data_IF_595755425867
#
_entry.id   IF_595755425867
#
_cell.length_a   1.000
_cell.length_b   1.000
_cell.length_c   1.000
_cell.angle_alpha   90.00
_cell.angle_beta   90.00
_cell.angle_gamma   90.00
#
_symmetry.space_group_name_H-M   'P 1'
#
loop_
_entity.id
_entity.type
_entity.pdbx_description
1 polymer ?
#
# COMPACT_ATOMS: atom_id res chain seq x y z
N UNK A 1 -7.00 -8.64 -10.87
CA UNK A 1 -7.35 -6.79 -10.66
C UNK A 1 -6.79 -6.12 -9.20
N UNK A 2 -6.14 -4.93 -9.02
CA UNK A 2 -5.92 -4.58 -7.73
C UNK A 2 -7.11 -4.09 -6.48
N UNK A 3 -6.66 -4.20 -5.35
CA UNK A 3 -7.35 -3.48 -4.54
C UNK A 3 -7.48 -2.25 -4.28
N UNK A 4 -8.60 -1.65 -4.73
CA UNK A 4 -8.99 0.06 -4.93
C UNK A 4 -9.92 0.13 -3.22
N UNK A 5 -9.15 1.18 -2.90
CA UNK A 5 -9.78 2.23 -1.54
C UNK A 5 -10.07 3.68 -2.19
N UNK A 6 -11.60 4.09 -1.64
CA UNK A 6 -11.67 5.50 -2.06
C UNK A 6 -11.63 5.54 -1.08
N UNK A 7 -11.11 7.12 -0.89
CA UNK A 7 -11.23 8.11 0.44
C UNK A 7 -12.32 9.30 0.61
N UNK A 8 -12.30 9.58 1.67
CA UNK A 8 -13.37 10.52 1.73
C UNK A 8 -13.35 11.36 1.02
N UNK A 9 -12.56 11.80 0.64
CA UNK A 9 -12.57 13.07 -0.71
C UNK A 9 -12.90 12.35 -2.22
N UNK A 10 -13.29 10.94 -1.92
CA UNK A 10 -13.47 10.81 -3.09
C UNK A 10 -12.72 10.32 -4.73
N UNK A 11 -11.54 9.82 -3.86
CA UNK A 11 -10.42 9.62 -4.72
C UNK A 11 -10.00 8.81 -4.35
N UNK A 12 -10.20 7.47 -5.90
CA UNK A 12 -9.48 6.04 -5.47
C UNK A 12 -8.14 5.75 -5.83
N UNK A 13 -7.67 4.58 -4.92
CA UNK A 13 -6.00 4.65 -4.98
C UNK A 13 -6.54 2.85 -4.85
N UNK A 14 -4.77 2.39 -5.20
CA UNK A 14 -4.88 1.27 -5.48
C UNK A 14 -3.59 0.65 -4.55
N UNK A 15 -3.76 -0.53 -3.63
CA UNK A 15 -2.62 -1.23 -3.37
C UNK A 15 -1.59 -1.96 -3.67
N UNK A 16 -0.62 -1.72 -3.15
CA UNK A 16 0.36 -2.18 -3.67
C UNK A 16 1.37 -2.61 -2.86
N UNK A 17 2.06 -4.00 -3.33
CA UNK A 17 3.80 -4.02 -2.14
C UNK A 17 5.13 -3.93 -2.43
N UNK A 18 5.82 -3.29 -1.82
CA UNK A 18 7.20 -2.93 -2.62
C UNK A 18 8.31 -3.66 -1.53
N UNK A 19 9.32 -4.50 -2.24
CA UNK A 19 10.60 -5.01 -1.30
C UNK A 19 11.35 -4.40 -1.27
N UNK A 20 12.04 -3.67 0.10
CA UNK A 20 12.92 -2.91 0.07
C UNK A 20 13.76 -3.64 0.90
N UNK A 21 14.95 -3.50 0.21
CA UNK A 21 16.18 -4.11 1.34
C UNK A 21 16.57 -2.76 2.11
N UNK A 22 16.81 -3.72 3.41
CA UNK A 22 17.34 -2.45 4.43
C UNK A 22 19.11 -2.55 4.72
N UNK A 23 19.42 -1.41 4.37
CA UNK A 23 21.06 -1.56 4.13
C UNK A 23 21.80 -1.46 5.30
N UNK A 24 21.03 -1.47 6.44
CA UNK A 24 21.54 -1.57 8.17
C UNK A 24 21.73 -2.87 8.55
N UNK A 25 21.06 -3.80 8.26
CA UNK A 25 20.72 -5.02 8.45
C UNK A 25 20.63 -5.94 7.06
N UNK A 26 20.65 -5.81 5.72
CA UNK A 26 20.42 -6.53 4.45
C UNK A 26 19.45 -7.54 4.26
N UNK A 27 18.28 -7.12 5.43
CA UNK A 27 17.01 -7.79 5.26
C UNK A 27 15.99 -7.41 4.30
N UNK A 28 15.47 -8.14 3.40
CA UNK A 28 14.26 -7.72 2.61
C UNK A 28 13.24 -7.38 3.64
N UNK A 29 12.76 -6.29 3.31
CA UNK A 29 11.63 -5.84 4.35
C UNK A 29 10.30 -5.60 3.41
N UNK A 30 8.93 -6.09 2.96
CA UNK A 30 8.07 -5.83 2.07
C UNK A 30 7.05 -4.67 3.22
N UNK A 31 6.45 -3.72 2.17
CA UNK A 31 6.29 -2.72 2.73
C UNK A 31 4.95 -2.63 1.42
N UNK A 32 3.93 -1.99 2.23
CA UNK A 32 2.38 -1.63 1.54
C UNK A 32 1.63 -0.22 1.36
N UNK A 33 1.71 0.56 0.19
CA UNK A 33 1.31 1.91 0.05
C UNK A 33 0.22 1.60 -1.08
N UNK A 34 -0.26 2.99 -1.09
CA UNK A 34 -1.77 3.22 -2.17
C UNK A 34 -1.34 4.09 -3.12
N UNK A 35 -1.60 3.73 -4.00
CA UNK A 35 -1.47 4.84 -5.11
C UNK A 35 -2.31 5.47 -6.02
N UNK A 36 -2.69 6.37 -7.16
CA UNK A 36 -3.41 6.58 -7.51
C UNK A 36 -4.02 5.82 -9.44
N UNK A 37 -2.69 5.11 -9.14
CA UNK A 37 -2.71 3.88 -10.57
C UNK A 37 -2.10 2.98 -10.10
N UNK A 38 -2.70 1.98 -10.82
CA UNK A 38 -1.82 0.72 -10.70
C UNK A 38 -0.50 0.85 -11.25
N UNK A 39 0.33 0.26 -10.14
CA UNK A 39 1.86 0.41 -10.68
C UNK A 39 2.64 -0.93 -10.41
N UNK A 40 3.19 -0.96 -11.75
CA UNK A 40 4.08 -2.56 -11.80
C UNK A 40 5.82 -2.06 -12.09
N UNK A 41 6.65 -2.97 -11.54
CA UNK A 41 8.19 -2.91 -11.77
C UNK A 41 8.77 -3.27 -10.45
N UNK A 42 9.98 -3.23 -11.06
CA UNK A 42 11.04 -4.18 -9.91
C UNK A 42 10.53 -4.36 -8.33
N UNK A 43 10.24 -5.33 -8.02
CA UNK A 43 9.71 -4.86 -6.49
C UNK A 43 8.31 -4.54 -6.01
N UNK A 44 7.49 -4.43 -7.32
CA UNK A 44 6.27 -3.86 -6.82
C UNK A 44 5.23 -4.76 -7.57
N UNK A 45 4.19 -5.22 -6.54
CA UNK A 45 3.11 -5.80 -7.35
C UNK A 45 2.20 -5.31 -6.40
N UNK A 46 0.71 -5.11 -7.25
CA UNK A 46 -0.49 -4.64 -7.61
C UNK A 46 -1.25 -6.19 -6.44
N UNK A 47 -1.84 -5.79 -4.75
CA UNK A 47 -2.35 -6.75 -4.57
C UNK A 47 -3.71 -6.55 -4.80
N UNK A 48 -4.15 -7.68 -4.89
CA UNK A 48 -5.88 -7.81 -5.00
C UNK A 48 -6.52 -7.77 -3.90
N UNK A 49 -5.68 -7.74 -2.49
CA UNK A 49 -6.95 -7.54 -0.96
C UNK A 49 -5.99 -7.46 -0.39
N UNK A 50 -6.36 -6.89 1.04
CA UNK A 50 -5.93 -6.46 2.04
C UNK A 50 -5.22 -7.52 2.63
N UNK A 51 -3.76 -7.60 2.97
CA UNK A 51 -2.98 -8.52 3.79
C UNK A 51 -3.55 -8.84 5.18
N UNK A 52 -3.54 -10.62 5.95
CA UNK A 52 -3.69 -10.95 6.80
C UNK A 52 -3.43 -10.27 8.00
N UNK A 53 -4.09 -9.47 8.98
CA UNK A 53 -3.66 -8.78 10.19
C UNK A 53 -3.20 -7.45 9.53
N UNK A 54 -4.27 -6.51 8.60
CA UNK A 54 -3.87 -5.19 8.38
C UNK A 54 -4.97 -4.86 8.47
N UNK A 55 -5.27 -3.62 8.38
CA UNK A 55 -6.64 -2.46 8.23
C UNK A 55 -6.14 -1.33 7.04
N UNK A 56 -7.16 -1.03 6.66
CA UNK A 56 -6.73 0.16 5.78
C UNK A 56 -7.20 1.43 6.55
N UNK A 57 -6.30 2.52 6.99
CA UNK A 57 -6.91 4.21 7.48
C UNK A 57 -6.32 4.59 6.67
N UNK A 58 -7.37 6.07 6.72
CA UNK A 58 -6.60 7.29 6.16
C UNK A 58 -6.20 8.24 6.88
N UNK A 59 -5.17 8.87 6.16
CA UNK A 59 -4.77 9.94 7.10
C UNK A 59 -5.72 11.47 6.80
N UNK A 60 -5.77 11.54 7.83
CA UNK A 60 -6.62 13.05 8.30
C UNK A 60 -6.53 14.24 7.57
N UNK A 61 -5.07 14.46 7.18
CA UNK A 61 -4.70 15.45 7.15
C UNK A 61 -4.82 15.63 5.07
N UNK A 62 -4.36 14.84 4.63
CA UNK A 62 -3.88 14.44 3.22
C UNK A 62 -5.25 13.62 2.71
N UNK A 63 -5.92 12.62 3.22
CA UNK A 63 -7.13 11.63 2.47
C UNK A 63 -6.47 10.28 1.75
N UNK A 64 -4.51 10.44 2.68
CA UNK A 64 -4.19 9.32 1.90
C UNK A 64 -3.99 7.97 2.98
N UNK A 65 -4.97 6.62 2.12
CA UNK A 65 -4.75 5.61 2.71
C UNK A 65 -3.50 4.94 2.83
N UNK A 66 -3.37 4.26 3.95
CA UNK A 66 -2.62 3.72 4.18
C UNK A 66 -2.89 2.38 5.07
N UNK A 67 -1.82 1.48 5.23
CA UNK A 67 -2.13 0.23 5.77
C UNK A 67 -1.78 0.43 7.28
N UNK A 68 -2.67 -0.24 8.31
CA UNK A 68 -2.03 -0.27 9.58
C UNK A 68 -2.36 -1.48 10.11
N UNK A 69 -1.37 -2.30 11.14
CA UNK A 69 -1.29 -3.52 12.06
C UNK A 69 -3.13 -3.37 12.76
N UNK A 70 -4.05 -4.33 12.31
CA UNK A 70 -4.99 -4.01 12.90
C UNK A 70 -5.25 -4.71 14.57
#
# INVERSE_FOLDING_TARGET
>A
MAFSHTNKKGQEYFLHSKDVTLKSTGKVQTIYYFAKEVKSGAGVTALSAIPSGKTVVENERTGLPFLKKA
#
